data_IF_046599125957
#
_entry.id   IF_046599125957
#
_cell.length_a   1.000
_cell.length_b   1.000
_cell.length_c   1.000
_cell.angle_alpha   90.00
_cell.angle_beta   90.00
_cell.angle_gamma   90.00
#
_symmetry.space_group_name_H-M   'P 1'
#
loop_
_entity.id
_entity.type
_entity.pdbx_description
1 polymer ?
2 branched ?
3 branched ?
4 non-polymer ?
5 non-polymer ?
6 non-polymer ?
7 non-polymer ?
8 water ?
#
# COMPACT_ATOMS: atom_id res chain seq x y z
N UNK A 26 1.63 9.40 20.20
CA UNK A 26 0.47 9.66 19.36
C UNK A 26 -0.11 11.01 19.79
N UNK A 27 -1.44 11.18 19.65
CA UNK A 27 -2.34 12.31 19.96
C UNK A 27 -2.90 12.95 18.69
N UNK A 28 -3.90 13.81 18.83
CA UNK A 28 -4.61 14.37 17.67
C UNK A 28 -3.74 15.33 16.87
N UNK A 29 -2.85 16.06 17.52
CA UNK A 29 -2.11 17.11 16.85
C UNK A 29 -0.62 16.91 17.05
N UNK A 30 0.20 17.40 16.14
CA UNK A 30 1.63 17.50 16.44
C UNK A 30 1.85 18.35 17.67
N UNK A 31 2.92 18.03 18.40
CA UNK A 31 3.22 18.69 19.67
C UNK A 31 3.39 20.19 19.52
N UNK A 32 3.87 20.64 18.36
CA UNK A 32 4.04 22.07 18.13
C UNK A 32 2.71 22.83 18.23
N UNK A 33 1.57 22.16 17.98
CA UNK A 33 0.32 22.92 17.86
C UNK A 33 -0.23 23.38 19.20
N UNK A 34 0.09 22.69 20.29
CA UNK A 34 -0.38 23.11 21.60
C UNK A 34 0.22 24.47 21.98
N UNK A 35 -0.46 25.26 22.84
CA UNK A 35 -1.65 24.95 23.64
C UNK A 35 -3.01 25.23 22.97
N UNK A 36 -3.01 25.81 21.77
CA UNK A 36 -4.26 26.12 21.07
C UNK A 36 -4.20 25.53 19.66
N UNK A 37 -4.32 24.22 19.54
CA UNK A 37 -4.16 23.59 18.21
C UNK A 37 -5.24 23.99 17.23
N UNK A 38 -6.42 24.39 17.73
CA UNK A 38 -7.55 24.75 16.90
C UNK A 38 -7.64 26.24 16.62
N UNK A 39 -6.62 27.03 17.00
CA UNK A 39 -6.63 28.45 16.68
C UNK A 39 -6.83 28.62 15.19
N UNK A 40 -7.63 29.61 14.81
CA UNK A 40 -7.93 29.86 13.42
C UNK A 40 -9.04 29.02 12.82
N UNK A 41 -9.49 27.97 13.51
CA UNK A 41 -10.53 27.08 12.98
C UNK A 41 -11.87 27.55 13.53
N UNK A 42 -12.87 27.66 12.65
CA UNK A 42 -14.22 27.97 13.08
C UNK A 42 -14.91 26.67 13.50
N UNK A 43 -15.29 26.58 14.78
CA UNK A 43 -16.04 25.43 15.25
C UNK A 43 -17.39 25.35 14.53
N UNK A 44 -17.75 24.14 14.11
CA UNK A 44 -19.02 23.86 13.43
C UNK A 44 -19.82 22.76 14.09
N UNK A 45 -19.15 21.71 14.55
CA UNK A 45 -19.83 20.49 14.97
C UNK A 45 -18.85 19.66 15.75
N UNK A 46 -19.23 19.24 16.95
CA UNK A 46 -18.28 18.66 17.90
C UNK A 46 -17.88 17.24 17.55
N UNK A 47 -18.44 16.63 16.49
CA UNK A 47 -18.00 15.30 16.07
C UNK A 47 -16.59 15.32 15.49
N UNK A 48 -16.16 16.45 14.95
CA UNK A 48 -14.96 16.54 14.14
C UNK A 48 -13.85 17.22 14.91
N UNK A 49 -12.62 17.00 14.43
CA UNK A 49 -11.44 17.65 15.00
C UNK A 49 -11.58 19.15 14.88
N UNK A 50 -11.38 19.85 16.00
CA UNK A 50 -11.58 21.31 16.09
C UNK A 50 -12.99 21.71 15.68
N UNK A 51 -13.92 20.77 15.67
CA UNK A 51 -15.28 21.09 15.25
C UNK A 51 -15.44 21.31 13.77
N UNK A 52 -14.47 20.88 12.96
CA UNK A 52 -14.46 21.17 11.53
C UNK A 52 -14.49 19.86 10.75
N UNK A 53 -15.57 19.57 10.01
CA UNK A 53 -15.66 18.26 9.32
C UNK A 53 -14.54 18.02 8.32
N UNK A 54 -13.95 19.07 7.77
CA UNK A 54 -12.85 18.90 6.85
C UNK A 54 -11.62 18.27 7.52
N UNK A 55 -11.52 18.34 8.85
CA UNK A 55 -10.41 17.73 9.58
C UNK A 55 -10.71 16.33 10.06
N UNK A 56 -11.84 15.75 9.64
CA UNK A 56 -12.11 14.36 9.91
C UNK A 56 -12.64 14.11 11.31
N UNK A 57 -12.93 12.84 11.62
CA UNK A 57 -13.55 12.51 12.90
C UNK A 57 -12.55 12.51 14.04
N UNK A 58 -13.05 12.89 15.22
CA UNK A 58 -12.23 12.81 16.43
C UNK A 58 -11.90 11.35 16.72
N UNK A 59 -12.88 10.48 16.63
CA UNK A 59 -12.73 9.06 16.96
C UNK A 59 -12.30 8.30 15.72
N UNK A 60 -11.23 7.52 15.83
CA UNK A 60 -10.67 6.72 14.76
C UNK A 60 -10.92 5.24 14.99
N UNK A 61 -10.87 4.41 13.94
CA UNK A 61 -11.17 2.98 14.11
C UNK A 61 -10.15 2.29 15.01
N UNK A 62 -10.62 1.33 15.80
CA UNK A 62 -9.74 0.53 16.64
C UNK A 62 -9.80 -0.96 16.35
N UNK A 63 -10.42 -1.37 15.25
CA UNK A 63 -10.53 -2.77 14.89
C UNK A 63 -9.84 -3.02 13.54
N UNK A 64 -9.38 -4.25 13.35
CA UNK A 64 -8.79 -4.68 12.08
C UNK A 64 -9.88 -4.79 11.01
N UNK A 65 -9.60 -4.39 9.75
CA UNK A 65 -8.35 -3.88 9.16
C UNK A 65 -8.21 -2.37 9.21
N UNK A 66 -9.28 -1.68 9.60
CA UNK A 66 -9.22 -0.23 9.54
C UNK A 66 -8.06 0.30 10.37
N UNK A 67 -7.88 -0.22 11.59
CA UNK A 67 -6.76 0.27 12.38
C UNK A 67 -5.43 -0.05 11.71
N UNK A 68 -5.38 -1.15 10.96
CA UNK A 68 -4.13 -1.48 10.27
C UNK A 68 -3.87 -0.53 9.12
N UNK A 69 -4.92 -0.12 8.40
CA UNK A 69 -4.75 0.85 7.34
C UNK A 69 -4.44 2.25 7.85
N UNK A 70 -4.71 2.54 9.12
CA UNK A 70 -4.51 3.88 9.65
C UNK A 70 -3.30 3.96 10.56
N UNK A 71 -2.56 2.86 10.70
CA UNK A 71 -1.48 2.80 11.68
C UNK A 71 -0.35 3.78 11.36
N UNK A 72 -0.19 4.16 10.09
CA UNK A 72 0.87 5.07 9.68
C UNK A 72 0.36 6.48 9.37
N UNK A 73 -0.88 6.81 9.80
CA UNK A 73 -1.59 8.00 9.35
C UNK A 73 -1.42 9.13 10.36
N UNK A 74 -0.67 10.16 9.99
CA UNK A 74 -0.61 11.41 10.74
C UNK A 74 -1.49 12.39 10.00
N UNK A 75 -2.64 12.71 10.61
CA UNK A 75 -3.76 13.33 9.91
C UNK A 75 -3.38 14.65 9.24
N UNK A 76 -2.52 15.44 9.87
CA UNK A 76 -2.08 16.71 9.30
C UNK A 76 -0.60 16.70 8.93
N UNK A 77 0.01 15.52 8.84
CA UNK A 77 1.46 15.47 8.71
C UNK A 77 2.09 16.14 9.92
N UNK A 78 3.05 17.03 9.69
CA UNK A 78 3.64 17.79 10.78
C UNK A 78 2.99 19.17 10.92
N UNK A 79 1.89 19.42 10.20
CA UNK A 79 1.23 20.71 10.18
C UNK A 79 0.19 20.79 11.29
N UNK A 80 -0.21 22.00 11.61
CA UNK A 80 -1.36 22.21 12.48
C UNK A 80 -2.60 22.48 11.64
N UNK A 81 -3.80 22.34 12.21
CA UNK A 81 -5.03 22.38 11.38
C UNK A 81 -5.15 23.55 10.42
N UNK A 82 -4.97 24.78 10.89
CA UNK A 82 -5.13 25.93 10.00
C UNK A 82 -4.06 25.93 8.90
N UNK A 83 -2.83 25.53 9.24
CA UNK A 83 -1.80 25.42 8.20
C UNK A 83 -2.17 24.34 7.18
N UNK A 84 -2.67 23.21 7.67
CA UNK A 84 -3.11 22.14 6.77
C UNK A 84 -4.21 22.63 5.83
N UNK A 85 -5.25 23.27 6.37
CA UNK A 85 -6.30 23.80 5.51
C UNK A 85 -5.77 24.89 4.60
N UNK A 86 -4.87 25.75 5.11
CA UNK A 86 -4.32 26.80 4.28
C UNK A 86 -3.60 26.22 3.08
N UNK A 87 -2.92 25.09 3.29
CA UNK A 87 -2.12 24.49 2.22
C UNK A 87 -2.98 23.76 1.20
N UNK A 88 -4.00 23.03 1.66
CA UNK A 88 -4.69 22.07 0.81
C UNK A 88 -6.12 22.44 0.45
N UNK A 89 -6.66 23.52 1.01
CA UNK A 89 -8.03 23.94 0.74
C UNK A 89 -8.04 25.39 0.31
N UNK A 90 -9.17 25.81 -0.28
CA UNK A 90 -9.26 27.18 -0.78
C UNK A 90 -9.31 28.23 0.33
N UNK A 91 -9.61 27.82 1.57
CA UNK A 91 -9.76 28.79 2.64
C UNK A 91 -9.73 28.02 3.96
N UNK A 92 -9.11 28.63 4.97
CA UNK A 92 -9.18 28.09 6.34
C UNK A 92 -10.59 28.26 6.90
N UNK A 93 -11.31 29.31 6.46
CA UNK A 93 -12.69 29.50 6.87
C UNK A 93 -13.56 28.33 6.41
N UNK A 94 -14.71 28.10 7.07
CA UNK A 94 -15.52 26.91 6.75
C UNK A 94 -15.93 26.79 5.31
N UNK A 95 -15.96 27.89 4.55
CA UNK A 95 -16.31 27.82 3.13
C UNK A 95 -15.21 27.24 2.25
N UNK A 96 -14.01 27.01 2.79
CA UNK A 96 -12.93 26.51 1.96
C UNK A 96 -13.15 25.05 1.58
N UNK A 97 -12.89 24.74 0.32
CA UNK A 97 -12.97 23.37 -0.17
C UNK A 97 -11.59 22.83 -0.48
N UNK A 98 -11.42 21.51 -0.31
CA UNK A 98 -10.15 20.88 -0.64
C UNK A 98 -9.86 21.00 -2.13
N UNK A 99 -8.60 21.29 -2.45
CA UNK A 99 -8.14 21.29 -3.83
C UNK A 99 -7.52 19.92 -4.13
N UNK A 100 -7.93 19.31 -5.21
CA UNK A 100 -7.49 17.97 -5.54
C UNK A 100 -6.40 18.02 -6.60
N UNK A 101 -5.56 16.98 -6.68
CA UNK A 101 -4.43 17.01 -7.62
C UNK A 101 -4.91 16.90 -9.06
N UNK A 102 -4.08 17.29 -10.02
CA UNK A 102 -4.48 17.21 -11.44
C UNK A 102 -4.44 15.79 -11.95
N UNK A 103 -4.99 15.63 -13.16
CA UNK A 103 -4.92 14.36 -13.90
C UNK A 103 -5.47 13.19 -13.08
N UNK A 104 -6.57 13.46 -12.36
CA UNK A 104 -7.25 12.45 -11.55
C UNK A 104 -6.37 11.84 -10.46
N UNK A 105 -5.33 12.56 -10.03
CA UNK A 105 -4.51 12.07 -8.94
C UNK A 105 -3.53 10.97 -9.28
N UNK A 106 -3.34 10.65 -10.57
CA UNK A 106 -2.29 9.72 -10.94
C UNK A 106 -0.93 10.42 -10.80
N UNK A 107 0.07 9.66 -10.37
CA UNK A 107 1.42 10.18 -10.34
C UNK A 107 1.86 10.51 -11.76
N UNK A 108 2.61 11.61 -11.88
CA UNK A 108 3.03 12.14 -13.17
C UNK A 108 4.46 11.71 -13.47
N UNK A 109 4.72 11.41 -14.74
CA UNK A 109 6.04 11.01 -15.19
C UNK A 109 6.90 12.26 -15.45
N UNK A 110 8.10 12.06 -15.98
CA UNK A 110 9.02 13.18 -16.11
C UNK A 110 8.54 14.20 -17.13
N UNK A 111 7.57 13.85 -17.98
CA UNK A 111 7.00 14.76 -18.95
C UNK A 111 5.65 15.32 -18.51
N UNK A 112 5.35 15.25 -17.20
CA UNK A 112 4.09 15.71 -16.63
C UNK A 112 2.88 14.91 -17.11
N UNK A 113 3.09 13.71 -17.65
CA UNK A 113 1.91 12.94 -18.03
C UNK A 113 1.54 11.94 -16.95
N UNK A 114 0.26 11.65 -16.76
CA UNK A 114 -0.11 10.64 -15.76
C UNK A 114 0.36 9.25 -16.16
N UNK A 115 0.83 8.50 -15.17
CA UNK A 115 1.22 7.10 -15.35
C UNK A 115 -0.01 6.26 -15.05
N UNK A 116 -0.56 5.62 -16.09
CA UNK A 116 -1.69 4.72 -15.92
C UNK A 116 -1.82 3.87 -17.16
N UNK A 117 -2.67 2.85 -17.07
CA UNK A 117 -3.08 2.07 -18.23
C UNK A 117 -4.47 1.51 -18.00
N UNK A 118 -5.15 1.22 -19.10
CA UNK A 118 -6.38 0.47 -19.02
C UNK A 118 -6.05 -1.00 -18.74
N UNK A 119 -6.68 -1.56 -17.72
CA UNK A 119 -6.38 -2.90 -17.26
C UNK A 119 -7.66 -3.61 -16.86
N UNK A 120 -7.69 -4.92 -17.10
CA UNK A 120 -8.79 -5.78 -16.74
C UNK A 120 -8.64 -6.26 -15.30
N UNK A 121 -9.66 -6.01 -14.48
CA UNK A 121 -9.66 -6.52 -13.11
C UNK A 121 -10.24 -7.92 -13.10
N UNK A 122 -9.50 -8.93 -12.65
CA UNK A 122 -10.00 -10.31 -12.73
C UNK A 122 -11.06 -10.61 -11.66
N UNK A 123 -11.93 -11.55 -11.99
CA UNK A 123 -12.90 -12.07 -11.03
C UNK A 123 -12.18 -12.61 -9.79
N UNK A 124 -12.69 -12.26 -8.61
CA UNK A 124 -12.06 -12.62 -7.35
C UNK A 124 -11.27 -11.51 -6.68
N UNK A 125 -10.81 -10.52 -7.44
CA UNK A 125 -9.99 -9.45 -6.87
C UNK A 125 -10.78 -8.62 -5.86
N UNK A 126 -10.15 -8.29 -4.75
CA UNK A 126 -10.81 -7.54 -3.70
C UNK A 126 -10.35 -6.09 -3.72
N UNK A 127 -11.31 -5.18 -3.64
CA UNK A 127 -11.08 -3.74 -3.74
C UNK A 127 -11.70 -3.07 -2.53
N UNK A 128 -11.16 -1.92 -2.12
CA UNK A 128 -11.84 -1.18 -1.06
C UNK A 128 -11.81 0.31 -1.36
N UNK A 129 -12.50 1.08 -0.51
CA UNK A 129 -12.77 2.47 -0.85
C UNK A 129 -13.24 3.24 0.38
N UNK A 130 -12.69 4.43 0.61
CA UNK A 130 -13.25 5.37 1.57
C UNK A 130 -14.06 6.39 0.77
N UNK A 131 -15.37 6.28 0.81
CA UNK A 131 -16.20 7.20 0.05
C UNK A 131 -17.53 6.57 -0.32
N UNK A 132 -18.44 7.42 -0.77
CA UNK A 132 -19.76 6.94 -1.17
C UNK A 132 -19.67 6.09 -2.43
N UNK A 133 -20.72 5.30 -2.66
CA UNK A 133 -20.73 4.42 -3.82
C UNK A 133 -21.00 5.15 -5.13
N UNK A 134 -21.13 6.48 -5.09
CA UNK A 134 -21.22 7.26 -6.31
C UNK A 134 -19.85 7.64 -6.85
N UNK A 135 -18.77 7.24 -6.17
CA UNK A 135 -17.43 7.54 -6.62
C UNK A 135 -16.91 6.52 -7.62
N UNK A 136 -15.69 6.80 -8.12
CA UNK A 136 -15.10 6.04 -9.21
C UNK A 136 -13.64 5.66 -8.91
N UNK A 137 -13.18 5.82 -7.67
CA UNK A 137 -11.80 5.55 -7.30
C UNK A 137 -11.78 4.44 -6.26
N UNK A 138 -11.03 3.38 -6.55
CA UNK A 138 -10.84 2.30 -5.58
C UNK A 138 -9.35 2.00 -5.46
N UNK A 139 -9.03 1.20 -4.46
CA UNK A 139 -7.67 0.75 -4.16
C UNK A 139 -7.71 -0.75 -3.91
N UNK A 140 -6.57 -1.43 -4.00
CA UNK A 140 -6.56 -2.85 -3.59
C UNK A 140 -6.88 -2.98 -2.11
N UNK A 141 -7.66 -4.01 -1.78
CA UNK A 141 -8.01 -4.29 -0.39
C UNK A 141 -6.80 -4.15 0.52
N UNK A 142 -6.94 -3.34 1.56
CA UNK A 142 -5.92 -3.21 2.57
C UNK A 142 -4.89 -2.12 2.36
N UNK A 143 -4.96 -1.34 1.29
CA UNK A 143 -3.95 -0.31 1.10
C UNK A 143 -3.97 0.68 2.28
N UNK A 144 -2.81 1.08 2.79
CA UNK A 144 -2.79 2.07 3.88
C UNK A 144 -3.48 3.36 3.45
N UNK A 145 -4.12 4.02 4.42
CA UNK A 145 -4.75 5.30 4.13
C UNK A 145 -3.76 6.27 3.50
N UNK A 146 -2.51 6.32 3.98
CA UNK A 146 -1.56 7.28 3.42
C UNK A 146 -1.19 6.99 1.97
N UNK A 147 -1.38 5.75 1.51
CA UNK A 147 -1.15 5.45 0.09
C UNK A 147 -2.26 5.97 -0.81
N UNK A 148 -3.39 6.39 -0.26
CA UNK A 148 -4.54 6.84 -1.05
C UNK A 148 -4.57 8.34 -1.31
N UNK A 149 -3.72 9.12 -0.64
CA UNK A 149 -3.72 10.59 -0.73
C UNK A 149 -5.15 11.15 -0.62
N UNK A 150 -5.79 10.81 0.47
CA UNK A 150 -7.14 11.28 0.77
C UNK A 150 -7.10 12.31 1.90
N UNK A 151 -7.99 13.30 1.89
CA UNK A 151 -8.04 14.26 3.00
C UNK A 151 -8.73 13.65 4.21
N UNK A 152 -8.65 14.29 5.37
CA UNK A 152 -9.19 13.65 6.58
C UNK A 152 -10.70 13.44 6.51
N UNK A 153 -11.41 14.25 5.74
CA UNK A 153 -12.86 14.17 5.69
C UNK A 153 -13.37 12.85 5.08
N UNK A 154 -12.53 12.12 4.33
CA UNK A 154 -13.02 10.84 3.83
C UNK A 154 -13.20 9.80 4.92
N UNK A 155 -12.76 10.06 6.15
CA UNK A 155 -13.06 9.17 7.27
C UNK A 155 -14.33 9.56 8.01
N UNK A 156 -15.02 10.61 7.58
CA UNK A 156 -16.30 10.94 8.20
C UNK A 156 -17.32 9.86 7.86
N UNK A 157 -18.20 9.56 8.82
CA UNK A 157 -19.23 8.55 8.63
C UNK A 157 -20.51 9.22 8.12
N UNK A 158 -21.08 8.65 7.06
CA UNK A 158 -22.34 9.11 6.51
C UNK A 158 -23.45 8.11 6.67
N UNK A 159 -23.13 6.82 6.61
CA UNK A 159 -24.09 5.75 6.83
C UNK A 159 -23.56 4.90 7.98
N UNK A 160 -24.34 4.81 9.06
CA UNK A 160 -23.91 4.03 10.20
C UNK A 160 -23.65 2.57 9.88
N UNK A 161 -24.18 2.07 8.77
CA UNK A 161 -23.87 0.70 8.37
C UNK A 161 -22.43 0.59 7.85
N UNK A 162 -21.81 1.71 7.49
CA UNK A 162 -20.43 1.73 7.00
C UNK A 162 -19.64 2.79 7.76
N UNK A 163 -19.19 2.46 8.98
CA UNK A 163 -18.37 3.40 9.75
C UNK A 163 -17.13 3.82 8.96
N UNK A 164 -16.81 5.11 9.06
CA UNK A 164 -15.65 5.69 8.40
C UNK A 164 -15.76 5.66 6.89
N UNK A 165 -16.98 5.47 6.38
CA UNK A 165 -17.25 5.45 4.93
C UNK A 165 -16.40 4.39 4.21
N UNK A 166 -16.01 3.34 4.91
CA UNK A 166 -15.15 2.30 4.36
C UNK A 166 -15.99 1.16 3.78
N UNK A 167 -15.76 0.86 2.50
CA UNK A 167 -16.50 -0.17 1.77
C UNK A 167 -15.50 -1.14 1.17
N UNK A 168 -15.85 -2.43 1.15
CA UNK A 168 -15.02 -3.47 0.52
C UNK A 168 -15.87 -4.20 -0.53
N UNK A 169 -15.24 -4.52 -1.67
CA UNK A 169 -15.92 -5.13 -2.80
C UNK A 169 -15.06 -6.24 -3.39
N UNK A 170 -15.69 -7.10 -4.20
CA UNK A 170 -15.00 -8.17 -4.89
C UNK A 170 -15.49 -8.24 -6.33
N UNK A 171 -14.55 -8.33 -7.26
CA UNK A 171 -14.88 -8.36 -8.68
C UNK A 171 -15.61 -9.67 -8.97
N UNK A 172 -16.85 -9.54 -9.46
CA UNK A 172 -17.65 -10.70 -9.82
C UNK A 172 -17.72 -10.92 -11.33
N UNK A 173 -17.34 -9.92 -12.11
CA UNK A 173 -17.28 -10.03 -13.55
C UNK A 173 -16.20 -9.09 -14.06
N UNK A 174 -15.35 -9.58 -14.96
CA UNK A 174 -14.21 -8.78 -15.44
C UNK A 174 -14.67 -7.43 -15.97
N UNK A 175 -13.90 -6.39 -15.67
CA UNK A 175 -14.11 -5.11 -16.33
C UNK A 175 -12.81 -4.32 -16.33
N UNK A 176 -12.74 -3.33 -17.22
CA UNK A 176 -11.54 -2.56 -17.48
C UNK A 176 -11.61 -1.26 -16.70
N UNK A 177 -10.48 -0.86 -16.12
CA UNK A 177 -10.35 0.37 -15.34
C UNK A 177 -9.07 1.06 -15.75
N UNK A 178 -9.00 2.35 -15.44
CA UNK A 178 -7.71 3.02 -15.43
C UNK A 178 -6.95 2.59 -14.18
N UNK A 179 -5.71 2.16 -14.36
CA UNK A 179 -4.94 1.56 -13.28
C UNK A 179 -3.58 2.24 -13.25
N UNK A 180 -3.20 2.78 -12.08
CA UNK A 180 -1.92 3.44 -11.95
C UNK A 180 -1.61 3.99 -10.56
N UNK A 181 -0.39 4.49 -10.39
CA UNK A 181 0.06 4.96 -9.07
C UNK A 181 -0.64 6.25 -8.65
N UNK A 182 -0.78 6.40 -7.34
CA UNK A 182 -1.43 7.56 -6.72
C UNK A 182 -0.40 8.63 -6.38
N UNK A 183 -0.58 9.85 -6.91
CA UNK A 183 0.32 10.96 -6.63
C UNK A 183 0.24 11.35 -5.15
N UNK A 184 1.34 11.80 -4.56
CA UNK A 184 1.27 12.36 -3.20
C UNK A 184 0.35 13.58 -3.17
N UNK A 185 -0.40 13.71 -2.08
CA UNK A 185 -1.28 14.87 -1.89
C UNK A 185 -1.74 14.87 -0.43
N UNK A 186 -2.26 16.02 0.03
CA UNK A 186 -2.88 16.15 1.36
C UNK A 186 -1.90 15.82 2.48
N UNK A 187 -0.63 16.19 2.28
CA UNK A 187 0.45 15.96 3.23
C UNK A 187 0.76 14.47 3.43
N UNK A 188 0.43 13.63 2.44
CA UNK A 188 0.72 12.21 2.51
C UNK A 188 1.53 11.78 1.29
N UNK A 189 2.22 10.64 1.38
CA UNK A 189 3.10 10.23 0.26
C UNK A 189 2.37 9.55 -0.89
N UNK A 190 1.17 9.02 -0.67
CA UNK A 190 0.49 8.34 -1.74
C UNK A 190 1.23 7.08 -2.16
N UNK A 191 1.24 6.83 -3.47
CA UNK A 191 1.96 5.75 -4.12
C UNK A 191 1.36 4.38 -3.83
N UNK A 192 0.10 4.35 -3.43
CA UNK A 192 -0.72 3.18 -3.68
C UNK A 192 -1.03 3.08 -5.16
N UNK A 193 -1.82 2.08 -5.51
CA UNK A 193 -2.43 1.99 -6.84
C UNK A 193 -3.90 2.36 -6.72
N UNK A 194 -4.39 3.19 -7.63
CA UNK A 194 -5.81 3.46 -7.72
C UNK A 194 -6.38 2.82 -8.97
N UNK A 195 -7.65 2.42 -8.87
CA UNK A 195 -8.44 1.94 -10.00
C UNK A 195 -9.53 2.97 -10.24
N UNK A 196 -9.48 3.61 -11.40
CA UNK A 196 -10.45 4.63 -11.77
C UNK A 196 -11.44 4.01 -12.73
N UNK A 197 -12.68 3.90 -12.29
CA UNK A 197 -13.71 3.18 -13.02
C UNK A 197 -14.50 4.14 -13.90
N UNK A 198 -15.10 3.60 -14.96
CA UNK A 198 -15.89 4.37 -15.90
C UNK A 198 -17.38 4.33 -15.58
N UNK A 199 -17.80 3.42 -14.71
CA UNK A 199 -19.12 3.37 -14.08
C UNK A 199 -18.89 3.57 -12.58
N UNK A 200 -19.76 4.32 -11.91
CA UNK A 200 -19.49 4.44 -10.48
C UNK A 200 -19.79 3.11 -9.78
N UNK A 201 -19.36 3.04 -8.52
CA UNK A 201 -19.39 1.78 -7.78
C UNK A 201 -20.80 1.21 -7.75
N UNK A 202 -21.77 2.06 -7.43
CA UNK A 202 -23.14 1.60 -7.35
C UNK A 202 -23.60 1.03 -8.69
N UNK A 203 -23.22 1.68 -9.78
CA UNK A 203 -23.55 1.15 -11.10
C UNK A 203 -22.91 -0.20 -11.34
N UNK A 204 -21.64 -0.35 -10.94
CA UNK A 204 -20.96 -1.64 -11.12
C UNK A 204 -21.65 -2.72 -10.32
N UNK A 205 -22.11 -2.40 -9.11
CA UNK A 205 -22.88 -3.37 -8.33
C UNK A 205 -24.19 -3.70 -9.05
N UNK A 206 -24.91 -2.64 -9.48
CA UNK A 206 -26.15 -2.81 -10.23
C UNK A 206 -26.00 -3.81 -11.36
N UNK A 207 -24.92 -3.70 -12.13
CA UNK A 207 -24.71 -4.50 -13.33
C UNK A 207 -23.97 -5.79 -13.08
N UNK A 208 -23.70 -6.15 -11.83
CA UNK A 208 -23.13 -7.45 -11.54
C UNK A 208 -21.62 -7.58 -11.65
N UNK A 209 -20.89 -6.46 -11.70
CA UNK A 209 -19.43 -6.47 -11.81
C UNK A 209 -18.74 -6.52 -10.45
N UNK A 210 -19.37 -5.97 -9.41
CA UNK A 210 -18.84 -5.96 -8.05
C UNK A 210 -19.94 -6.45 -7.12
N UNK A 211 -19.55 -7.14 -6.06
CA UNK A 211 -20.45 -7.39 -4.95
C UNK A 211 -19.84 -6.79 -3.69
N UNK A 212 -20.69 -6.45 -2.74
CA UNK A 212 -20.23 -5.96 -1.45
C UNK A 212 -19.77 -7.12 -0.59
N UNK A 213 -18.72 -6.89 0.19
CA UNK A 213 -18.27 -7.86 1.16
C UNK A 213 -18.62 -7.35 2.56
N UNK A 214 -19.12 -8.24 3.42
CA UNK A 214 -19.26 -7.83 4.81
C UNK A 214 -17.99 -8.20 5.56
N UNK A 215 -17.87 -7.69 6.79
CA UNK A 215 -16.58 -7.71 7.48
C UNK A 215 -16.08 -9.13 7.68
N UNK A 216 -16.97 -10.11 7.78
CA UNK A 216 -16.55 -11.50 7.94
C UNK A 216 -15.79 -12.02 6.72
N UNK A 217 -15.83 -11.31 5.61
CA UNK A 217 -15.15 -11.74 4.40
C UNK A 217 -13.80 -11.05 4.21
N UNK A 218 -13.40 -10.18 5.14
CA UNK A 218 -12.07 -9.58 5.09
C UNK A 218 -11.51 -9.37 6.50
N UNK A 219 -11.71 -10.36 7.37
CA UNK A 219 -11.23 -10.27 8.74
C UNK A 219 -10.14 -11.27 9.08
N UNK A 220 -9.70 -12.09 8.11
CA UNK A 220 -8.60 -13.01 8.32
C UNK A 220 -7.55 -12.80 7.24
N UNK A 221 -6.31 -13.15 7.58
CA UNK A 221 -5.18 -12.92 6.68
C UNK A 221 -5.37 -13.61 5.33
N UNK A 222 -5.86 -14.87 5.34
CA UNK A 222 -5.96 -15.59 4.07
C UNK A 222 -6.93 -14.88 3.13
N UNK A 223 -7.90 -14.14 3.68
CA UNK A 223 -8.85 -13.42 2.84
C UNK A 223 -8.23 -12.20 2.16
N UNK A 224 -6.99 -11.85 2.49
CA UNK A 224 -6.24 -10.84 1.76
C UNK A 224 -5.36 -11.42 0.67
N UNK A 225 -5.21 -12.75 0.61
CA UNK A 225 -4.33 -13.37 -0.37
C UNK A 225 -5.06 -13.50 -1.71
N UNK A 226 -4.34 -14.03 -2.71
CA UNK A 226 -4.77 -14.06 -4.11
C UNK A 226 -4.86 -15.48 -4.64
N UNK A 227 -6.07 -16.06 -4.75
CA UNK A 227 -6.20 -17.37 -5.38
C UNK A 227 -6.49 -17.33 -6.88
N UNK A 228 -6.75 -16.14 -7.45
CA UNK A 228 -7.27 -16.07 -8.82
C UNK A 228 -6.18 -15.92 -9.87
N UNK A 229 -5.04 -15.33 -9.53
CA UNK A 229 -3.98 -15.18 -10.53
C UNK A 229 -3.32 -16.54 -10.78
N UNK A 230 -3.22 -16.98 -12.03
CA UNK A 230 -2.60 -18.29 -12.31
C UNK A 230 -1.09 -18.23 -12.28
N UNK A 231 -0.50 -19.40 -12.07
CA UNK A 231 0.93 -19.54 -12.00
C UNK A 231 1.59 -19.59 -13.37
N UNK A 232 2.92 -19.45 -13.37
CA UNK A 232 3.64 -19.52 -14.65
C UNK A 232 3.62 -20.90 -15.28
N UNK A 233 3.49 -21.96 -14.50
CA UNK A 233 3.53 -23.32 -15.03
C UNK A 233 2.17 -23.81 -15.54
N UNK A 234 1.14 -22.96 -15.52
CA UNK A 234 -0.21 -23.35 -15.96
C UNK A 234 -0.47 -23.14 -17.45
N UNK B 27 -2.69 -17.65 11.44
CA UNK B 27 -2.40 -19.07 11.21
C UNK B 27 -1.25 -19.25 10.21
N UNK B 28 -0.21 -20.00 10.59
CA UNK B 28 0.94 -20.17 9.70
C UNK B 28 0.54 -20.91 8.43
N UNK B 29 -0.04 -22.09 8.57
CA UNK B 29 -0.56 -22.82 7.43
C UNK B 29 -2.08 -22.70 7.39
N UNK B 30 -2.69 -22.77 6.21
CA UNK B 30 -4.16 -22.81 6.16
C UNK B 30 -4.66 -24.08 6.87
N UNK B 31 -5.79 -23.93 7.58
CA UNK B 31 -6.31 -25.04 8.37
C UNK B 31 -6.52 -26.31 7.54
N UNK B 32 -6.68 -26.15 6.23
CA UNK B 32 -6.88 -27.26 5.30
C UNK B 32 -5.62 -28.13 5.15
N UNK B 33 -4.45 -27.62 5.50
CA UNK B 33 -3.20 -28.36 5.30
C UNK B 33 -2.88 -29.30 6.45
N UNK B 34 -3.41 -29.05 7.64
CA UNK B 34 -3.35 -30.05 8.69
C UNK B 34 -3.94 -31.35 8.17
N UNK B 35 -3.40 -32.51 8.56
CA UNK B 35 -2.50 -32.68 9.70
C UNK B 35 -1.01 -32.44 9.44
N UNK B 36 -0.50 -32.58 8.21
CA UNK B 36 0.94 -32.54 7.93
C UNK B 36 1.30 -31.51 6.88
N UNK B 37 1.37 -30.23 7.25
CA UNK B 37 1.61 -29.18 6.24
C UNK B 37 2.90 -29.33 5.46
N UNK B 38 3.95 -29.90 6.05
CA UNK B 38 5.22 -29.94 5.36
C UNK B 38 5.37 -31.14 4.46
N UNK B 39 4.27 -31.85 4.19
CA UNK B 39 4.30 -32.99 3.27
C UNK B 39 4.94 -32.59 1.95
N UNK B 40 5.91 -33.39 1.50
CA UNK B 40 6.59 -33.15 0.24
C UNK B 40 7.79 -32.24 0.34
N UNK B 41 7.96 -31.53 1.43
CA UNK B 41 9.10 -30.64 1.61
C UNK B 41 10.28 -31.44 2.17
N UNK B 42 11.46 -31.23 1.60
CA UNK B 42 12.68 -31.83 2.13
C UNK B 42 13.30 -30.88 3.15
N UNK B 43 13.56 -31.38 4.35
CA UNK B 43 14.21 -30.54 5.34
C UNK B 43 15.62 -30.19 4.93
N UNK B 44 16.00 -28.92 5.08
CA UNK B 44 17.34 -28.46 4.74
C UNK B 44 17.98 -27.64 5.86
N UNK B 45 17.25 -26.66 6.41
CA UNK B 45 17.85 -25.67 7.32
C UNK B 45 16.86 -25.34 8.43
N UNK B 46 17.27 -25.47 9.68
CA UNK B 46 16.31 -25.10 10.70
C UNK B 46 16.18 -23.57 10.76
N UNK B 47 15.15 -23.13 11.47
CA UNK B 47 14.61 -21.78 11.65
C UNK B 47 13.74 -21.34 10.46
N UNK B 48 13.67 -22.11 9.37
CA UNK B 48 12.81 -21.81 8.23
C UNK B 48 11.59 -22.72 8.22
N UNK B 49 10.48 -22.22 7.68
CA UNK B 49 9.24 -23.01 7.62
C UNK B 49 9.52 -24.32 6.89
N UNK B 50 9.19 -25.44 7.54
CA UNK B 50 9.43 -26.80 7.04
C UNK B 50 10.89 -27.05 6.73
N UNK B 51 11.79 -26.29 7.38
CA UNK B 51 13.21 -26.41 7.11
C UNK B 51 13.60 -26.03 5.70
N UNK B 52 12.82 -25.18 5.05
CA UNK B 52 13.03 -24.84 3.65
C UNK B 52 13.14 -23.32 3.53
N UNK B 53 14.32 -22.78 3.24
CA UNK B 53 14.49 -21.32 3.23
C UNK B 53 13.60 -20.62 2.23
N UNK B 54 13.18 -21.32 1.18
CA UNK B 54 12.26 -20.72 0.22
C UNK B 54 10.91 -20.39 0.85
N UNK B 55 10.59 -21.02 1.97
CA UNK B 55 9.32 -20.79 2.64
C UNK B 55 9.42 -19.75 3.74
N UNK B 56 10.57 -19.09 3.87
CA UNK B 56 10.71 -17.98 4.77
C UNK B 56 10.96 -18.40 6.20
N UNK B 57 11.12 -17.42 7.09
CA UNK B 57 11.44 -17.74 8.48
C UNK B 57 10.21 -18.12 9.29
N UNK B 58 10.45 -18.90 10.34
CA UNK B 58 9.39 -19.24 11.28
C UNK B 58 8.95 -18.01 12.05
N UNK B 59 9.91 -17.29 12.62
CA UNK B 59 9.64 -16.13 13.46
C UNK B 59 9.47 -14.91 12.57
N UNK B 60 8.32 -14.27 12.67
CA UNK B 60 8.00 -13.05 11.94
C UNK B 60 8.13 -11.83 12.83
N UNK B 61 8.20 -10.63 12.24
CA UNK B 61 8.54 -9.45 13.05
C UNK B 61 7.49 -9.15 14.11
N UNK B 62 7.97 -8.63 15.22
CA UNK B 62 7.16 -8.40 16.41
C UNK B 62 6.84 -6.94 16.66
N UNK B 63 7.36 -6.01 15.86
CA UNK B 63 7.21 -4.59 16.19
C UNK B 63 6.93 -3.77 14.95
N UNK B 64 6.33 -2.61 15.20
CA UNK B 64 6.04 -1.62 14.17
C UNK B 64 7.34 -1.14 13.52
N UNK B 65 7.35 -0.93 12.18
CA UNK B 65 6.27 -1.05 11.18
C UNK B 65 6.17 -2.39 10.49
N UNK B 66 7.20 -3.22 10.69
CA UNK B 66 7.24 -4.53 10.05
C UNK B 66 6.00 -5.34 10.36
N UNK B 67 5.60 -5.40 11.64
CA UNK B 67 4.39 -6.15 11.95
C UNK B 67 3.18 -5.52 11.28
N UNK B 68 3.18 -4.20 11.09
CA UNK B 68 2.09 -3.54 10.37
C UNK B 68 2.06 -3.95 8.90
N UNK B 69 3.24 -4.08 8.29
CA UNK B 69 3.35 -4.47 6.89
C UNK B 69 3.00 -5.93 6.64
N UNK B 70 3.04 -6.77 7.67
CA UNK B 70 2.77 -8.19 7.52
C UNK B 70 1.43 -8.60 8.13
N UNK B 71 0.64 -7.63 8.60
CA UNK B 71 -0.61 -7.96 9.29
C UNK B 71 -1.60 -8.68 8.37
N UNK B 72 -1.53 -8.43 7.06
CA UNK B 72 -2.43 -9.06 6.10
C UNK B 72 -1.76 -10.18 5.31
N UNK B 73 -0.63 -10.70 5.77
CA UNK B 73 0.18 -11.64 4.99
C UNK B 73 -0.15 -13.07 5.37
N UNK B 74 -0.81 -13.79 4.47
CA UNK B 74 -0.97 -15.23 4.55
C UNK B 74 0.07 -15.83 3.62
N UNK B 75 1.12 -16.42 4.20
CA UNK B 75 2.35 -16.57 3.44
C UNK B 75 2.22 -17.57 2.30
N UNK B 76 1.27 -18.51 2.37
CA UNK B 76 1.00 -19.41 1.26
C UNK B 76 -0.38 -19.18 0.65
N UNK B 77 -1.02 -18.06 0.97
CA UNK B 77 -2.42 -17.91 0.59
C UNK B 77 -3.20 -19.06 1.20
N UNK B 78 -4.06 -19.68 0.39
CA UNK B 78 -4.81 -20.86 0.80
C UNK B 78 -4.15 -22.16 0.38
N UNK B 79 -2.89 -22.11 -0.05
CA UNK B 79 -2.19 -23.31 -0.51
C UNK B 79 -1.35 -23.93 0.62
N UNK B 80 -1.02 -25.25 0.42
CA UNK B 80 -0.05 -25.89 1.28
C UNK B 80 1.36 -25.69 0.72
N UNK B 81 2.38 -25.76 1.58
CA UNK B 81 3.75 -25.48 1.12
C UNK B 81 4.14 -26.14 -0.20
N UNK B 82 3.95 -27.45 -0.33
CA UNK B 82 4.31 -28.12 -1.58
C UNK B 82 3.50 -27.58 -2.76
N UNK B 83 2.19 -27.37 -2.55
CA UNK B 83 1.34 -26.73 -3.57
C UNK B 83 1.88 -25.36 -3.96
N UNK B 84 2.32 -24.59 -2.98
CA UNK B 84 2.81 -23.24 -3.25
C UNK B 84 4.08 -23.28 -4.08
N UNK B 85 5.02 -24.15 -3.70
CA UNK B 85 6.24 -24.32 -4.48
C UNK B 85 5.96 -24.91 -5.87
N UNK B 86 5.01 -25.84 -5.96
CA UNK B 86 4.69 -26.41 -7.27
C UNK B 86 4.16 -25.34 -8.22
N UNK B 87 3.36 -24.41 -7.69
CA UNK B 87 2.78 -23.36 -8.53
C UNK B 87 3.81 -22.30 -8.90
N UNK B 88 4.63 -21.86 -7.95
CA UNK B 88 5.42 -20.63 -8.14
C UNK B 88 6.91 -20.89 -8.34
N UNK B 89 7.38 -22.13 -8.30
CA UNK B 89 8.79 -22.42 -8.46
C UNK B 89 8.98 -23.54 -9.48
N UNK B 90 10.24 -23.79 -9.84
CA UNK B 90 10.53 -24.81 -10.84
C UNK B 90 10.43 -26.23 -10.30
N UNK B 91 10.44 -26.42 -8.98
CA UNK B 91 10.41 -27.75 -8.40
C UNK B 91 10.09 -27.64 -6.92
N UNK B 92 9.31 -28.59 -6.41
CA UNK B 92 9.11 -28.68 -4.96
C UNK B 92 10.39 -29.12 -4.27
N UNK B 93 11.25 -29.84 -4.97
CA UNK B 93 12.51 -30.31 -4.40
C UNK B 93 13.43 -29.12 -4.10
N UNK B 94 14.46 -29.33 -3.26
CA UNK B 94 15.33 -28.20 -2.89
C UNK B 94 15.98 -27.47 -4.05
N UNK B 95 16.15 -28.12 -5.21
CA UNK B 95 16.72 -27.45 -6.37
C UNK B 95 15.74 -26.51 -7.08
N UNK B 96 14.47 -26.47 -6.68
CA UNK B 96 13.55 -25.57 -7.36
C UNK B 96 13.84 -24.12 -7.02
N UNK B 97 13.69 -23.25 -8.02
CA UNK B 97 13.88 -21.82 -7.83
C UNK B 97 12.57 -21.09 -8.14
N UNK B 98 12.35 -19.96 -7.45
CA UNK B 98 11.14 -19.18 -7.69
C UNK B 98 11.17 -18.60 -9.09
N UNK B 99 10.02 -18.63 -9.76
CA UNK B 99 9.84 -18.03 -11.08
C UNK B 99 9.19 -16.66 -10.90
N UNK B 100 9.77 -15.65 -11.52
CA UNK B 100 9.34 -14.28 -11.27
C UNK B 100 8.41 -13.80 -12.38
N UNK B 101 7.57 -12.79 -12.10
CA UNK B 101 6.65 -12.31 -13.12
C UNK B 101 7.38 -11.60 -14.23
N UNK B 102 6.80 -11.57 -15.43
CA UNK B 102 7.47 -10.88 -16.55
C UNK B 102 7.44 -9.36 -16.44
N UNK B 103 8.09 -8.67 -17.37
CA UNK B 103 8.10 -7.21 -17.45
C UNK B 103 8.57 -6.57 -16.14
N UNK B 104 9.54 -7.21 -15.49
CA UNK B 104 10.09 -6.73 -14.22
C UNK B 104 9.00 -6.57 -13.14
N UNK B 105 7.93 -7.37 -13.20
CA UNK B 105 6.89 -7.32 -12.19
C UNK B 105 5.91 -6.17 -12.29
N UNK B 106 5.96 -5.35 -13.34
CA UNK B 106 4.95 -4.31 -13.51
C UNK B 106 3.62 -4.95 -13.90
N UNK B 107 2.52 -4.35 -13.42
CA UNK B 107 1.18 -4.77 -13.86
C UNK B 107 1.00 -4.44 -15.34
N UNK B 108 0.29 -5.32 -16.05
CA UNK B 108 0.15 -5.23 -17.50
C UNK B 108 -1.21 -4.64 -17.88
N UNK B 109 -1.23 -3.84 -18.94
CA UNK B 109 -2.48 -3.24 -19.42
C UNK B 109 -3.23 -4.25 -20.29
N UNK B 110 -4.37 -3.82 -20.86
CA UNK B 110 -5.20 -4.75 -21.64
C UNK B 110 -4.48 -5.29 -22.87
N UNK B 111 -3.38 -4.65 -23.29
CA UNK B 111 -2.56 -5.11 -24.41
C UNK B 111 -1.29 -5.81 -23.95
N UNK B 112 -1.24 -6.26 -22.69
CA UNK B 112 -0.12 -7.01 -22.15
C UNK B 112 1.18 -6.20 -22.18
N UNK B 113 1.08 -4.88 -22.08
CA UNK B 113 2.23 -4.01 -21.91
C UNK B 113 2.32 -3.54 -20.47
N UNK B 114 3.52 -3.50 -19.89
CA UNK B 114 3.65 -3.04 -18.50
C UNK B 114 3.24 -1.57 -18.36
N UNK B 115 2.55 -1.27 -17.26
CA UNK B 115 2.15 0.09 -16.92
C UNK B 115 3.24 0.70 -16.05
N UNK B 116 3.87 1.76 -16.55
CA UNK B 116 4.94 2.44 -15.83
C UNK B 116 5.29 3.73 -16.55
N UNK B 117 5.99 4.60 -15.84
CA UNK B 117 6.61 5.75 -16.46
C UNK B 117 7.91 6.04 -15.74
N UNK B 118 8.74 6.86 -16.39
CA UNK B 118 9.91 7.43 -15.73
C UNK B 118 9.44 8.57 -14.84
N UNK B 119 9.90 8.60 -13.59
CA UNK B 119 9.44 9.59 -12.64
C UNK B 119 10.61 10.07 -11.80
N UNK B 120 10.56 11.34 -11.44
CA UNK B 120 11.56 11.93 -10.55
C UNK B 120 11.13 11.70 -9.11
N UNK B 121 11.97 11.01 -8.34
CA UNK B 121 11.73 10.90 -6.90
C UNK B 121 12.22 12.18 -6.24
N UNK B 122 11.38 12.88 -5.49
CA UNK B 122 11.80 14.15 -4.90
C UNK B 122 12.61 13.94 -3.63
N UNK B 123 13.43 14.95 -3.32
CA UNK B 123 14.21 14.95 -2.09
C UNK B 123 13.27 14.90 -0.91
N UNK B 124 13.51 13.97 0.01
CA UNK B 124 12.69 13.79 1.19
C UNK B 124 11.82 12.54 1.17
N UNK B 125 11.54 12.00 -0.01
CA UNK B 125 10.71 10.81 -0.10
C UNK B 125 11.35 9.62 0.60
N UNK B 126 10.54 8.88 1.35
CA UNK B 126 11.04 7.70 2.05
C UNK B 126 10.64 6.46 1.29
N UNK B 127 11.59 5.55 1.10
CA UNK B 127 11.41 4.30 0.39
C UNK B 127 11.80 3.15 1.31
N UNK B 128 11.26 1.96 1.04
CA UNK B 128 11.75 0.80 1.75
C UNK B 128 11.82 -0.41 0.82
N UNK B 129 12.39 -1.48 1.35
CA UNK B 129 12.79 -2.61 0.51
C UNK B 129 13.06 -3.80 1.41
N UNK B 130 12.49 -4.96 1.07
CA UNK B 130 12.91 -6.24 1.63
C UNK B 130 13.88 -6.86 0.64
N UNK B 131 15.17 -6.81 0.96
CA UNK B 131 16.18 -7.34 0.06
C UNK B 131 17.51 -6.65 0.27
N UNK B 132 18.49 -7.13 -0.48
CA UNK B 132 19.88 -6.68 -0.35
C UNK B 132 20.12 -5.43 -1.18
N UNK B 133 21.19 -4.71 -0.83
CA UNK B 133 21.44 -3.44 -1.49
C UNK B 133 22.05 -3.59 -2.87
N UNK B 134 22.26 -4.83 -3.34
CA UNK B 134 22.65 -5.02 -4.72
C UNK B 134 21.46 -4.99 -5.68
N UNK B 135 20.24 -4.93 -5.15
CA UNK B 135 19.04 -4.95 -5.97
C UNK B 135 18.51 -3.57 -6.32
N UNK B 136 17.34 -3.55 -6.95
CA UNK B 136 16.86 -2.34 -7.64
C UNK B 136 15.37 -2.08 -7.44
N UNK B 137 14.67 -2.84 -6.61
CA UNK B 137 13.23 -2.71 -6.45
C UNK B 137 12.93 -2.17 -5.06
N UNK B 138 12.25 -1.03 -4.99
CA UNK B 138 11.78 -0.46 -3.75
C UNK B 138 10.28 -0.16 -3.84
N UNK B 139 9.69 0.16 -2.69
CA UNK B 139 8.29 0.52 -2.55
C UNK B 139 8.23 1.78 -1.70
N UNK B 140 7.09 2.47 -1.66
CA UNK B 140 6.98 3.59 -0.72
C UNK B 140 7.03 3.03 0.68
N UNK B 141 7.72 3.73 1.56
CA UNK B 141 7.82 3.31 2.96
C UNK B 141 6.46 2.90 3.50
N UNK B 142 6.40 1.73 4.12
CA UNK B 142 5.17 1.26 4.73
C UNK B 142 4.27 0.42 3.84
N UNK B 143 4.63 0.20 2.59
CA UNK B 143 3.79 -0.62 1.72
C UNK B 143 3.62 -2.02 2.31
N UNK B 144 2.39 -2.54 2.38
CA UNK B 144 2.19 -3.91 2.88
C UNK B 144 3.02 -4.92 2.10
N UNK B 145 3.47 -5.97 2.80
CA UNK B 145 4.25 -7.00 2.12
C UNK B 145 3.48 -7.62 0.97
N UNK B 146 2.16 -7.82 1.13
CA UNK B 146 1.40 -8.44 0.04
C UNK B 146 1.28 -7.52 -1.16
N UNK B 147 1.48 -6.20 -0.99
CA UNK B 147 1.45 -5.29 -2.13
C UNK B 147 2.69 -5.40 -3.01
N UNK B 148 3.75 -6.07 -2.54
CA UNK B 148 5.02 -6.17 -3.25
C UNK B 148 5.16 -7.43 -4.10
N UNK B 149 4.25 -8.40 -3.93
CA UNK B 149 4.30 -9.66 -4.67
C UNK B 149 5.69 -10.30 -4.58
N UNK B 150 6.09 -10.56 -3.34
CA UNK B 150 7.37 -11.18 -3.03
C UNK B 150 7.17 -12.58 -2.48
N UNK B 151 8.11 -13.50 -2.73
CA UNK B 151 8.01 -14.83 -2.12
C UNK B 151 8.36 -14.77 -0.64
N UNK B 152 8.10 -15.85 0.10
CA UNK B 152 8.40 -15.83 1.54
C UNK B 152 9.87 -15.63 1.87
N UNK B 153 10.78 -16.02 0.98
CA UNK B 153 12.21 -15.95 1.29
C UNK B 153 12.76 -14.53 1.31
N UNK B 154 12.03 -13.53 0.81
CA UNK B 154 12.52 -12.16 0.99
C UNK B 154 12.41 -11.68 2.42
N UNK B 155 11.85 -12.49 3.31
CA UNK B 155 11.84 -12.20 4.75
C UNK B 155 13.01 -12.87 5.47
N UNK B 156 13.86 -13.58 4.74
CA UNK B 156 15.00 -14.22 5.35
C UNK B 156 16.04 -13.16 5.71
N UNK B 157 16.69 -13.36 6.86
CA UNK B 157 17.69 -12.42 7.33
C UNK B 157 19.05 -12.89 6.84
N UNK B 158 19.80 -11.99 6.20
CA UNK B 158 21.17 -12.28 5.76
C UNK B 158 22.21 -11.51 6.55
N UNK B 159 21.83 -10.38 7.12
CA UNK B 159 22.71 -9.53 7.92
C UNK B 159 21.95 -9.16 9.19
N UNK B 160 22.47 -9.58 10.34
CA UNK B 160 21.81 -9.29 11.61
C UNK B 160 21.58 -7.81 11.88
N UNK B 161 22.33 -6.93 11.21
CA UNK B 161 22.02 -5.52 11.32
C UNK B 161 20.67 -5.18 10.71
N UNK B 162 20.16 -6.03 9.83
CA UNK B 162 18.91 -5.80 9.12
C UNK B 162 18.04 -7.04 9.21
N UNK B 163 17.38 -7.25 10.36
CA UNK B 163 16.41 -8.34 10.47
C UNK B 163 15.41 -8.31 9.33
N UNK B 164 15.12 -9.48 8.78
CA UNK B 164 14.16 -9.67 7.69
C UNK B 164 14.60 -8.94 6.43
N UNK B 165 15.88 -8.58 6.36
CA UNK B 165 16.45 -7.87 5.22
C UNK B 165 15.68 -6.59 4.90
N UNK B 166 15.07 -5.98 5.90
CA UNK B 166 14.22 -4.81 5.70
C UNK B 166 15.07 -3.53 5.79
N UNK B 167 15.05 -2.75 4.71
CA UNK B 167 15.82 -1.52 4.59
C UNK B 167 14.90 -0.33 4.34
N UNK B 168 15.23 0.81 4.92
CA UNK B 168 14.50 2.05 4.67
C UNK B 168 15.50 3.10 4.20
N UNK B 169 15.09 3.89 3.22
CA UNK B 169 15.94 4.93 2.65
C UNK B 169 15.19 6.23 2.55
N UNK B 170 15.94 7.32 2.40
CA UNK B 170 15.37 8.62 2.09
C UNK B 170 16.13 9.23 0.92
N UNK B 171 15.40 9.81 -0.02
CA UNK B 171 16.02 10.46 -1.17
C UNK B 171 16.71 11.73 -0.71
N UNK B 172 17.99 11.86 -1.04
CA UNK B 172 18.77 13.04 -0.69
C UNK B 172 19.14 13.89 -1.89
N UNK B 173 19.01 13.34 -3.09
CA UNK B 173 19.16 14.08 -4.33
C UNK B 173 18.20 13.45 -5.33
N UNK B 174 17.47 14.28 -6.06
CA UNK B 174 16.43 13.71 -6.92
C UNK B 174 17.06 12.88 -8.03
N UNK B 175 16.32 11.86 -8.48
CA UNK B 175 16.77 10.99 -9.55
C UNK B 175 15.57 10.25 -10.12
N UNK B 176 15.74 9.75 -11.36
CA UNK B 176 14.64 9.17 -12.14
C UNK B 176 14.65 7.66 -11.97
N UNK B 177 13.44 7.09 -11.74
CA UNK B 177 13.24 5.65 -11.66
C UNK B 177 12.10 5.28 -12.58
N UNK B 178 12.03 3.99 -12.91
CA UNK B 178 10.80 3.44 -13.45
C UNK B 178 9.80 3.26 -12.32
N UNK B 179 8.57 3.77 -12.52
CA UNK B 179 7.59 3.78 -11.43
C UNK B 179 6.27 3.24 -11.96
N UNK B 180 5.69 2.28 -11.24
CA UNK B 180 4.49 1.64 -11.72
C UNK B 180 3.84 0.67 -10.76
N UNK B 181 2.63 0.25 -11.10
CA UNK B 181 1.93 -0.75 -10.28
C UNK B 181 2.58 -2.12 -10.33
N UNK B 182 2.44 -2.83 -9.22
CA UNK B 182 3.04 -4.15 -9.03
C UNK B 182 2.01 -5.22 -9.37
N UNK B 183 2.37 -6.12 -10.29
CA UNK B 183 1.49 -7.19 -10.70
C UNK B 183 1.32 -8.20 -9.57
N UNK B 184 0.17 -8.86 -9.47
CA UNK B 184 0.04 -9.97 -8.53
C UNK B 184 0.97 -11.12 -8.91
N UNK B 185 1.52 -11.77 -7.89
CA UNK B 185 2.38 -12.92 -8.05
C UNK B 185 2.52 -13.58 -6.69
N UNK B 186 3.05 -14.81 -6.69
CA UNK B 186 3.35 -15.53 -5.46
C UNK B 186 2.15 -15.64 -4.52
N UNK B 187 0.94 -15.74 -5.11
CA UNK B 187 -0.31 -15.94 -4.36
C UNK B 187 -0.74 -14.69 -3.59
N UNK B 188 -0.26 -13.52 -3.99
CA UNK B 188 -0.60 -12.25 -3.39
C UNK B 188 -1.18 -11.30 -4.43
N UNK B 189 -1.95 -10.30 -4.00
CA UNK B 189 -2.57 -9.37 -4.96
C UNK B 189 -1.65 -8.34 -5.56
N UNK B 190 -0.46 -8.11 -5.01
CA UNK B 190 0.37 -7.00 -5.50
C UNK B 190 -0.38 -5.67 -5.39
N UNK B 191 -0.18 -4.81 -6.41
CA UNK B 191 -0.85 -3.52 -6.57
C UNK B 191 -0.36 -2.44 -5.60
N UNK B 192 0.78 -2.65 -4.96
CA UNK B 192 1.54 -1.50 -4.51
C UNK B 192 2.14 -0.81 -5.73
N UNK B 193 2.98 0.17 -5.47
CA UNK B 193 3.78 0.79 -6.51
C UNK B 193 5.22 0.36 -6.28
N UNK B 194 5.94 0.06 -7.36
CA UNK B 194 7.36 -0.22 -7.26
C UNK B 194 8.16 0.88 -7.93
N UNK B 195 9.33 1.13 -7.37
CA UNK B 195 10.32 2.02 -7.97
C UNK B 195 11.47 1.13 -8.42
N UNK B 196 11.76 1.15 -9.72
CA UNK B 196 12.76 0.27 -10.30
C UNK B 196 13.93 1.16 -10.70
N UNK B 197 15.02 1.06 -9.96
CA UNK B 197 16.12 1.99 -10.14
C UNK B 197 17.01 1.50 -11.29
N UNK B 198 17.63 2.47 -11.95
CA UNK B 198 18.56 2.14 -13.02
C UNK B 198 19.93 1.78 -12.47
N UNK B 199 20.18 2.11 -11.21
CA UNK B 199 21.43 1.81 -10.50
C UNK B 199 21.05 1.15 -9.18
N UNK B 200 21.81 0.13 -8.79
CA UNK B 200 21.48 -0.59 -7.56
C UNK B 200 21.52 0.34 -6.36
N UNK B 201 20.89 -0.10 -5.28
CA UNK B 201 20.76 0.73 -4.08
C UNK B 201 22.13 1.17 -3.59
N UNK B 202 23.08 0.24 -3.51
CA UNK B 202 24.42 0.56 -3.04
C UNK B 202 25.03 1.70 -3.85
N UNK B 203 24.90 1.63 -5.17
CA UNK B 203 25.40 2.72 -6.01
C UNK B 203 24.76 4.06 -5.68
N UNK B 204 23.43 4.07 -5.53
CA UNK B 204 22.71 5.31 -5.28
C UNK B 204 23.09 5.90 -3.93
N UNK B 205 23.32 5.04 -2.94
CA UNK B 205 23.83 5.55 -1.67
C UNK B 205 25.22 6.14 -1.87
N UNK B 206 26.07 5.43 -2.63
CA UNK B 206 27.45 5.88 -2.78
C UNK B 206 27.54 7.19 -3.55
N UNK B 207 26.66 7.42 -4.52
CA UNK B 207 26.64 8.66 -5.28
C UNK B 207 25.78 9.74 -4.62
N UNK B 208 25.27 9.49 -3.41
CA UNK B 208 24.58 10.50 -2.66
C UNK B 208 23.13 10.72 -3.05
N UNK B 209 22.48 9.73 -3.65
CA UNK B 209 21.06 9.88 -3.99
C UNK B 209 20.14 9.37 -2.89
N UNK B 210 20.61 8.40 -2.11
CA UNK B 210 19.87 7.82 -1.01
C UNK B 210 20.74 7.80 0.23
N UNK B 211 20.10 7.96 1.39
CA UNK B 211 20.73 7.67 2.68
C UNK B 211 19.90 6.62 3.39
N UNK B 212 20.56 5.86 4.27
CA UNK B 212 19.90 4.83 5.05
C UNK B 212 19.24 5.45 6.28
N UNK B 213 18.05 4.98 6.62
CA UNK B 213 17.36 5.48 7.79
C UNK B 213 17.52 4.50 8.93
N UNK B 214 17.81 5.03 10.12
CA UNK B 214 17.71 4.26 11.36
C UNK B 214 16.24 4.04 11.70
N UNK B 215 15.96 2.93 12.40
CA UNK B 215 14.58 2.65 12.78
C UNK B 215 13.98 3.80 13.57
N UNK B 216 14.81 4.54 14.30
CA UNK B 216 14.32 5.70 15.04
C UNK B 216 13.73 6.76 14.10
N UNK B 217 14.05 6.73 12.82
CA UNK B 217 13.53 7.70 11.87
C UNK B 217 12.29 7.21 11.14
N UNK B 218 11.77 6.04 11.49
CA UNK B 218 10.49 5.63 10.93
C UNK B 218 9.67 4.87 11.97
N UNK B 219 9.73 5.33 13.22
CA UNK B 219 8.99 4.68 14.29
C UNK B 219 7.78 5.47 14.76
N UNK B 220 7.49 6.62 14.13
CA UNK B 220 6.37 7.46 14.53
C UNK B 220 5.51 7.76 13.31
N UNK B 221 4.20 7.88 13.54
CA UNK B 221 3.28 8.10 12.42
C UNK B 221 3.70 9.30 11.60
N UNK B 222 4.11 10.39 12.26
CA UNK B 222 4.45 11.61 11.54
C UNK B 222 5.59 11.37 10.57
N UNK B 223 6.48 10.42 10.86
CA UNK B 223 7.58 10.12 9.97
C UNK B 223 7.15 9.36 8.71
N UNK B 224 5.87 9.00 8.59
CA UNK B 224 5.31 8.43 7.38
C UNK B 224 4.63 9.47 6.52
N UNK B 225 4.37 10.67 7.05
CA UNK B 225 3.70 11.74 6.33
C UNK B 225 4.68 12.43 5.39
N UNK B 226 4.16 13.37 4.60
CA UNK B 226 4.85 13.96 3.45
C UNK B 226 5.00 15.46 3.64
N UNK B 227 6.19 15.96 4.01
CA UNK B 227 6.40 17.41 4.07
C UNK B 227 6.97 18.03 2.81
N UNK B 228 7.41 17.22 1.84
CA UNK B 228 8.14 17.73 0.68
C UNK B 228 7.24 18.09 -0.50
N UNK B 229 6.11 17.40 -0.69
CA UNK B 229 5.24 17.76 -1.82
C UNK B 229 4.58 19.11 -1.54
N UNK B 230 4.67 20.08 -2.46
CA UNK B 230 4.07 21.39 -2.20
C UNK B 230 2.57 21.37 -2.46
N UNK B 231 1.89 22.31 -1.82
CA UNK B 231 0.45 22.46 -2.00
C UNK B 231 0.16 23.12 -3.33
N UNK B 232 -1.09 23.05 -3.77
CA UNK B 232 -1.43 23.64 -5.07
C UNK B 232 -1.27 25.15 -5.05
N UNK B 233 -0.96 25.69 -6.22
CA UNK B 233 -0.87 27.14 -6.36
C UNK B 233 -2.26 27.76 -6.28
N UNK B 234 -2.40 28.80 -5.46
CA UNK B 234 -3.68 29.49 -5.34
C UNK B 234 -3.61 30.95 -5.79
N UNK B 235 -2.47 31.38 -6.33
CA UNK B 235 -2.34 32.72 -6.92
C UNK B 235 -3.28 32.87 -8.11
#
# INVERSE_FOLDING_TARGET
MIFTNAILVISALLPATVLSLQHTEDSLFPARCWPDPCAGITFQNDTYVCGDPRLGPVVLPQKFPLNNELRTYARFGALCPAEFLDKWATDVAPNGTYIYPPANGFALDTEEQPILGNATLPVGMKLDRFGSEYGTFLAPLGAPYIERSLPPSNLNTFDGMYPYNYHVYQVTKEFVVGLGPIAPWFEQPGMGTQFVTYTNVLGLIDDGYLRRLDESEYDEKVEYSNPYTPGPNQDVLFQGPGHHHHHH
MIFTNAILVISALLPATVLSLQHTEDSLFPARCWPDPCAGITFQNDTYVCGDPRLGPVVLPQKFPLNNELRTYARFGALCPAEFLDKWATDVAPNGTYIYPPANGFALDTEEQPILGNATLPVGMKLDRFGSEYGTFLAPLGAPYIERSLPPSNLNTFDGMYPYNYHVYQVTKEFVVGLGPIAPWFEQPGMGTQFVTYTNVLGLIDDGYLRRLDESEYDEKVEYSNPYTPGPNQDVLFQGPGHHHHHH
#
